data_IF_519793781003
#
_entry.id   IF_519793781003
#
_cell.length_a   1.000
_cell.length_b   1.000
_cell.length_c   1.000
_cell.angle_alpha   90.00
_cell.angle_beta   90.00
_cell.angle_gamma   90.00
#
_symmetry.space_group_name_H-M   'P 1'
#
loop_
_entity.id
_entity.type
_entity.pdbx_description
1 polymer ?
#
# COMPACT_ATOMS: atom_id res chain seq x y z
N UNK A 1 -2.01 2.01 -32.44
CA UNK A 1 -2.39 2.82 -31.69
C UNK A 1 -0.68 3.83 -31.35
N UNK A 2 -0.77 4.63 -30.67
CA UNK A 2 -0.19 5.45 -30.34
C UNK A 2 1.16 5.04 -29.76
N UNK A 3 0.91 3.80 -28.49
CA UNK A 3 1.93 3.00 -27.96
C UNK A 3 2.53 2.35 -28.98
N UNK A 4 2.02 2.05 -29.60
CA UNK A 4 2.77 1.03 -30.38
C UNK A 4 3.85 1.59 -31.29
N UNK A 5 3.09 2.85 -32.02
CA UNK A 5 4.25 3.87 -32.58
C UNK A 5 5.63 4.28 -31.96
N UNK A 6 5.34 4.21 -30.52
CA UNK A 6 6.10 5.24 -29.66
C UNK A 6 7.46 3.96 -29.47
N UNK A 7 7.01 2.75 -28.98
CA UNK A 7 7.78 1.67 -29.13
C UNK A 7 8.75 0.72 -30.48
N UNK A 8 7.89 0.88 -30.92
CA UNK A 8 8.75 0.95 -32.72
C UNK A 8 9.69 2.11 -32.87
N UNK A 9 9.11 2.99 -32.37
CA UNK A 9 10.23 4.38 -33.47
C UNK A 9 11.55 4.65 -31.96
N UNK A 10 11.20 4.00 -30.61
CA UNK A 10 12.14 4.63 -29.65
C UNK A 10 12.99 3.14 -29.36
N UNK A 11 12.33 1.73 -30.11
CA UNK A 11 13.05 0.15 -30.12
C UNK A 11 12.44 -0.19 -28.49
N UNK A 12 12.92 -1.55 -28.27
CA UNK A 12 12.87 -2.21 -27.23
C UNK A 12 13.47 -2.12 -26.34
N UNK A 13 14.85 -1.02 -26.21
CA UNK A 13 15.03 -0.97 -24.59
C UNK A 13 14.49 0.36 -24.26
N UNK A 14 13.85 0.84 -24.70
CA UNK A 14 12.91 2.12 -24.30
C UNK A 14 12.28 2.35 -23.07
N UNK A 15 12.27 2.87 -22.28
CA UNK A 15 11.41 2.98 -21.08
C UNK A 15 10.21 3.46 -21.20
N UNK A 16 9.22 3.31 -21.70
CA UNK A 16 7.82 4.23 -22.05
C UNK A 16 7.38 4.03 -20.70
N UNK A 17 6.42 5.27 -20.07
CA UNK A 17 5.79 5.44 -18.91
C UNK A 17 4.60 6.02 -19.41
N UNK A 18 3.04 5.71 -18.87
CA UNK A 18 2.05 5.98 -19.24
C UNK A 18 1.67 6.46 -18.16
N UNK A 19 1.64 7.97 -18.38
CA UNK A 19 0.67 8.99 -17.36
C UNK A 19 -1.01 8.71 -16.81
N UNK A 20 -1.74 8.23 -17.80
CA UNK A 20 -3.46 8.50 -18.52
C UNK A 20 -4.01 7.37 -18.24
N UNK A 21 -4.13 7.02 -16.86
CA UNK A 21 -5.01 5.50 -16.54
C UNK A 21 -6.87 5.96 -16.45
N UNK A 22 -6.85 5.94 -17.93
CA UNK A 22 -8.82 6.32 -18.61
C UNK A 22 -9.04 5.59 -19.37
N UNK A 23 -10.25 5.35 -19.56
CA UNK A 23 -10.96 4.16 -20.30
C UNK A 23 -10.07 3.54 -21.61
N UNK A 24 -10.27 2.13 -21.39
CA UNK A 24 -9.12 1.67 -22.62
C UNK A 24 -7.76 1.74 -22.33
N UNK A 25 -6.79 1.85 -21.01
CA UNK A 25 -5.88 1.95 -20.44
C UNK A 25 -5.14 0.62 -20.61
N UNK A 26 -5.12 -0.52 -20.77
CA UNK A 26 -5.28 -2.10 -21.08
C UNK A 26 -4.90 -2.08 -22.76
N UNK A 27 -4.84 -1.08 -22.98
CA UNK A 27 -3.95 -1.16 -24.86
C UNK A 27 -3.26 -0.79 -24.54
N UNK A 28 -2.87 -0.43 -23.78
CA UNK A 28 -1.19 -0.13 -23.95
C UNK A 28 -0.03 -0.86 -23.33
N UNK A 29 -1.02 -2.46 -22.50
CA UNK A 29 -0.19 -3.11 -22.25
C UNK A 29 0.20 -3.81 -22.94
N UNK A 30 1.91 -3.90 -22.82
CA UNK A 30 2.93 -4.88 -24.03
C UNK A 30 3.75 -3.43 -24.47
N UNK A 31 3.43 -2.70 -24.75
CA UNK A 31 3.98 -1.28 -24.70
C UNK A 31 4.72 -0.40 -23.95
N UNK A 32 4.09 -0.68 -22.93
CA UNK A 32 4.54 0.57 -21.74
C UNK A 32 5.22 -0.14 -20.42
N UNK A 33 6.08 0.18 -20.11
CA UNK A 33 6.59 -0.45 -18.88
C UNK A 33 6.45 -0.13 -17.84
N UNK A 34 5.22 1.02 -17.33
CA UNK A 34 4.50 1.40 -16.45
C UNK A 34 3.58 2.15 -16.54
N UNK A 35 2.72 2.65 -15.80
CA UNK A 35 1.30 2.93 -15.51
C UNK A 35 0.94 3.83 -14.25
N UNK A 36 0.49 5.05 -14.82
CA UNK A 36 -0.06 5.67 -13.42
C UNK A 36 -1.15 5.09 -12.72
N UNK A 37 -1.45 4.77 -11.77
CA UNK A 37 -2.64 4.55 -10.85
C UNK A 37 -3.71 5.46 -11.11
N UNK A 38 -3.05 6.96 -10.58
CA UNK A 38 -4.19 8.01 -10.66
C UNK A 38 -3.47 8.81 -10.90
N UNK A 39 -4.64 10.33 -10.79
CA UNK A 39 -4.35 11.62 -11.32
C UNK A 39 -3.39 12.52 -10.38
N UNK A 40 -3.09 13.61 -11.03
CA UNK A 40 -2.13 14.72 -10.61
C UNK A 40 -3.02 15.15 -9.18
N UNK A 41 -2.08 14.35 -7.47
CA UNK A 41 -2.70 15.17 -6.74
C UNK A 41 -1.35 14.25 -5.47
N UNK A 42 -1.31 15.23 -4.59
CA UNK A 42 -1.01 14.53 -3.47
C UNK A 42 -1.61 14.27 -2.06
N UNK A 43 -2.57 14.31 -2.30
CA UNK A 43 -4.00 13.79 -1.10
C UNK A 43 -4.50 12.48 -1.88
N UNK A 44 -4.29 11.88 -0.60
CA UNK A 44 -4.63 10.07 -0.68
C UNK A 44 -6.33 10.18 -0.39
N UNK A 45 -7.14 9.84 -1.50
CA UNK A 45 -8.49 9.71 -1.84
C UNK A 45 -8.81 8.60 -1.37
N UNK A 46 -10.43 8.04 -0.51
CA UNK A 46 -10.48 6.85 -0.83
C UNK A 46 -10.95 5.92 -2.59
N UNK A 47 -11.05 6.57 -3.23
CA UNK A 47 -11.28 6.56 -4.88
C UNK A 47 -9.80 5.96 -5.16
N UNK A 48 -8.49 6.64 -4.84
CA UNK A 48 -6.79 6.45 -5.01
C UNK A 48 -6.66 5.31 -4.57
N UNK A 49 -7.16 4.84 -2.90
CA UNK A 49 -7.21 3.42 -2.17
C UNK A 49 -7.42 2.44 -3.08
N UNK A 50 -9.09 2.48 -3.35
CA UNK A 50 -9.70 1.54 -3.93
C UNK A 50 -9.05 1.34 -5.21
N UNK A 51 -8.77 2.40 -6.13
CA UNK A 51 -8.77 2.03 -7.60
C UNK A 51 -7.08 1.77 -8.03
N UNK A 52 -6.33 2.08 -6.49
CA UNK A 52 -5.10 1.42 -7.06
C UNK A 52 -4.93 0.17 -6.66
N UNK A 53 -5.28 -0.48 -5.39
CA UNK A 53 -5.65 -1.28 -4.42
C UNK A 53 -6.34 -2.60 -5.54
N UNK A 54 -7.75 -2.35 -5.95
CA UNK A 54 -8.26 -2.99 -6.60
C UNK A 54 -7.61 -3.52 -7.99
N UNK A 55 -6.49 -2.80 -9.02
CA UNK A 55 -5.60 -3.46 -9.59
C UNK A 55 -4.46 -4.14 -9.77
N UNK A 56 -4.16 -4.67 -8.29
CA UNK A 56 -2.90 -5.02 -7.24
C UNK A 56 -2.39 -6.66 -8.10
N UNK A 57 -3.76 -6.72 -9.04
CA UNK A 57 -3.37 -8.39 -9.62
C UNK A 57 -2.55 -8.25 -10.98
N UNK A 58 -2.19 -6.71 -11.49
CA UNK A 58 -1.52 -6.43 -12.69
C UNK A 58 -0.05 -5.85 -12.15
N UNK A 59 -0.15 -5.37 -11.24
CA UNK A 59 1.25 -5.02 -10.95
C UNK A 59 2.46 -5.77 -10.63
N UNK A 60 3.41 -5.26 -11.32
CA UNK A 60 4.84 -6.24 -11.50
C UNK A 60 4.22 -7.50 -12.18
N UNK A 61 3.30 -7.42 -12.47
CA UNK A 61 2.87 -9.20 -13.61
C UNK A 61 3.00 -8.91 -15.21
N UNK A 62 2.11 -7.23 -15.51
CA UNK A 62 1.97 -7.06 -16.70
C UNK A 62 2.39 -5.85 -16.94
N UNK A 63 2.33 -4.73 -16.06
CA UNK A 63 3.22 -3.36 -16.25
C UNK A 63 3.76 -3.01 -14.34
N UNK A 64 4.19 -1.91 -13.99
CA UNK A 64 5.22 -1.68 -13.11
C UNK A 64 3.78 -0.25 -12.93
N UNK A 65 3.30 -0.29 -12.23
CA UNK A 65 2.43 0.63 -11.41
C UNK A 65 3.02 1.50 -10.75
N UNK A 66 2.85 3.42 -10.78
CA UNK A 66 3.14 3.91 -10.13
C UNK A 66 2.21 5.19 -9.83
N UNK A 67 2.46 5.65 -8.63
CA UNK A 67 1.22 6.72 -7.77
C UNK A 67 1.24 8.10 -8.20
N UNK A 68 2.35 8.33 -9.34
CA UNK A 68 2.74 9.62 -9.42
C UNK A 68 3.79 10.35 -8.74
N UNK A 69 4.25 11.63 -9.12
CA UNK A 69 5.33 12.15 -7.91
C UNK A 69 4.54 12.78 -6.69
N UNK A 70 5.22 12.22 -5.72
CA UNK A 70 4.24 12.92 -4.20
C UNK A 70 5.13 14.02 -3.79
N UNK A 71 4.66 14.81 -2.94
CA UNK A 71 4.89 16.13 -2.08
C UNK A 71 4.59 15.61 -0.59
N UNK A 72 5.94 15.34 0.09
CA UNK A 72 5.44 15.01 1.70
C UNK A 72 4.87 16.06 2.21
N UNK A 73 5.20 17.05 1.32
CA UNK A 73 5.01 18.60 2.26
C UNK A 73 3.74 18.96 2.19
N UNK A 74 2.95 18.57 0.94
CA UNK A 74 1.68 18.43 1.14
C UNK A 74 0.91 17.21 1.44
N UNK A 75 1.13 16.35 2.26
CA UNK A 75 0.27 15.23 2.71
C UNK A 75 -0.73 15.97 3.40
N UNK A 76 -2.04 15.17 3.17
CA UNK A 76 -2.87 15.22 3.74
C UNK A 76 -3.42 14.53 5.25
N UNK A 77 -4.29 14.47 6.51
CA UNK A 77 -3.76 15.60 7.07
C UNK A 77 -3.06 16.94 7.26
N UNK A 78 -2.98 17.74 6.80
CA UNK A 78 -1.92 19.23 6.39
C UNK A 78 -0.97 18.94 7.73
N UNK A 79 -0.26 19.17 7.41
CA UNK A 79 1.42 19.45 8.70
C UNK A 79 1.13 18.63 9.98
N UNK A 80 0.76 17.45 9.69
CA UNK A 80 0.22 15.81 10.41
C UNK A 80 1.42 15.00 10.36
N UNK A 81 1.66 14.23 11.24
CA UNK A 81 2.48 12.52 11.14
C UNK A 81 1.68 11.69 10.02
N UNK A 82 0.35 11.42 10.63
CA UNK A 82 -0.66 10.79 9.57
C UNK A 82 -0.37 10.75 8.17
N UNK A 83 -0.70 12.62 7.88
CA UNK A 83 -0.94 12.28 6.16
C UNK A 83 0.82 11.80 6.11
N UNK A 84 1.86 12.13 6.17
CA UNK A 84 3.11 11.55 5.62
C UNK A 84 3.11 10.01 5.91
N UNK A 85 2.66 9.78 7.18
CA UNK A 85 2.51 7.98 7.34
C UNK A 85 1.38 7.84 6.36
N UNK A 86 0.46 8.18 5.99
CA UNK A 86 -0.65 7.61 5.06
C UNK A 86 0.02 7.38 3.72
N UNK A 87 0.41 8.46 3.13
CA UNK A 87 1.08 8.48 1.78
C UNK A 87 2.19 8.00 1.36
N UNK A 88 3.32 7.70 2.74
CA UNK A 88 4.14 6.69 2.57
C UNK A 88 3.80 5.04 2.93
N UNK A 89 2.66 4.86 3.26
CA UNK A 89 2.18 3.56 3.46
C UNK A 89 1.31 3.43 2.40
N UNK A 90 0.61 4.47 1.54
CA UNK A 90 0.26 3.81 0.25
C UNK A 90 0.78 3.72 -0.42
N UNK A 91 2.17 3.99 -1.13
CA UNK A 91 3.25 3.81 -1.88
C UNK A 91 3.92 2.49 -1.45
N UNK A 92 4.02 2.10 -0.16
CA UNK A 92 4.30 0.65 0.34
C UNK A 92 3.29 -0.08 -0.07
N UNK A 93 1.58 -0.41 0.11
CA UNK A 93 0.97 -1.00 -0.40
C UNK A 93 0.76 -1.25 -1.54
N UNK A 94 1.10 -0.68 -2.50
CA UNK A 94 0.87 -0.10 -3.59
C UNK A 94 2.08 -1.06 -4.49
N UNK A 95 3.04 -1.38 -3.66
CA UNK A 95 4.56 -1.82 -4.54
C UNK A 95 4.82 -1.08 -5.55
N UNK A 96 4.56 0.33 -5.72
CA UNK A 96 4.65 0.76 -6.95
C UNK A 96 5.88 1.84 -6.70
N UNK A 97 6.54 2.70 -7.85
CA UNK A 97 7.48 3.41 -8.13
C UNK A 97 6.79 4.62 -7.17
N UNK A 98 8.05 4.85 -5.77
CA UNK A 98 7.64 5.90 -5.42
C UNK A 98 8.64 7.16 -6.09
N UNK A 99 8.20 8.32 -6.65
CA UNK A 99 8.65 9.03 -7.13
C UNK A 99 7.96 10.58 -6.02
N UNK A 100 9.05 11.35 -5.94
CA UNK A 100 8.89 12.70 -4.80
C UNK A 100 9.25 13.38 -5.77
N UNK A 101 8.50 14.55 -5.26
CA UNK A 101 8.32 15.94 -6.05
C UNK A 101 8.92 17.08 -5.34
N UNK A 102 9.60 16.49 -3.77
CA UNK A 102 10.13 17.12 -3.29
C UNK A 102 11.36 17.58 -3.81
N UNK A 103 12.49 18.02 -3.54
CA UNK A 103 13.66 18.60 -3.24
C UNK A 103 14.18 18.17 -1.71
N UNK A 104 15.36 17.39 -2.04
CA UNK A 104 15.73 16.89 -0.45
C UNK A 104 16.17 17.56 0.45
N UNK A 105 16.48 19.00 0.00
CA UNK A 105 17.40 20.14 0.63
C UNK A 105 16.03 21.05 1.51
N UNK A 106 14.75 20.56 0.82
CA UNK A 106 13.42 21.17 1.58
C UNK A 106 13.17 20.18 2.68
N UNK A 107 13.34 18.86 2.53
CA UNK A 107 12.93 18.06 3.59
C UNK A 107 13.74 18.12 5.02
N UNK A 108 13.10 18.24 5.99
CA UNK A 108 14.03 18.24 7.45
C UNK A 108 14.44 16.51 7.69
N UNK A 109 15.06 16.86 8.50
CA UNK A 109 15.48 15.13 9.25
C UNK A 109 14.17 14.02 9.53
N UNK A 110 13.15 14.30 9.89
CA UNK A 110 11.82 13.52 10.16
C UNK A 110 11.34 13.06 8.82
N UNK A 111 11.29 13.90 7.98
CA UNK A 111 10.58 13.52 6.72
C UNK A 111 11.47 12.69 6.02
N UNK A 112 12.96 13.11 6.10
CA UNK A 112 13.74 11.87 5.54
C UNK A 112 13.84 10.23 6.38
N UNK A 113 14.00 10.64 7.51
CA UNK A 113 14.04 9.45 8.55
C UNK A 113 12.22 8.68 7.79
N UNK A 114 11.13 9.08 8.24
CA UNK A 114 9.89 8.18 7.59
C UNK A 114 10.21 7.78 6.45
N UNK A 115 10.84 8.50 5.20
CA UNK A 115 11.35 8.25 3.80
C UNK A 115 12.03 6.94 3.78
N UNK A 116 13.28 6.74 4.88
CA UNK A 116 13.78 5.79 4.91
C UNK A 116 13.63 4.49 5.17
N UNK A 117 12.57 4.58 6.29
CA UNK A 117 11.53 3.41 6.83
C UNK A 117 10.97 2.29 5.65
N UNK A 118 10.53 3.23 4.27
CA UNK A 118 10.38 2.30 4.05
C UNK A 118 10.85 2.08 1.87
N UNK A 119 12.44 2.30 2.66
CA UNK A 119 13.57 1.44 1.65
C UNK A 119 14.05 0.67 2.40
N UNK A 120 14.91 -0.36 1.89
CA UNK A 120 14.26 -0.77 0.17
C UNK A 120 12.82 -1.46 0.91
N UNK A 121 12.26 -0.96 -0.31
CA UNK A 121 11.03 -1.94 -0.73
C UNK A 121 11.48 -3.11 -0.91
N UNK A 122 10.74 -4.36 -0.08
CA UNK A 122 10.64 -5.34 -0.40
C UNK A 122 10.89 -6.33 -1.90
N UNK A 123 11.64 -6.67 -2.34
CA UNK A 123 11.49 -7.31 -3.53
C UNK A 123 10.66 -8.61 -4.11
N UNK A 124 10.54 -9.00 -3.37
CA UNK A 124 9.61 -10.15 -3.67
C UNK A 124 7.61 -9.98 -3.40
N UNK A 125 7.20 -8.80 -2.66
CA UNK A 125 6.12 -8.37 -2.77
C UNK A 125 5.53 -7.79 -4.31
N UNK A 126 4.24 -8.46 -4.20
CA UNK A 126 3.52 -7.46 -5.25
C UNK A 126 2.76 -6.51 -4.65
N UNK A 127 1.64 -5.72 -5.08
CA UNK A 127 0.81 -4.88 -4.52
C UNK A 127 -0.11 -5.65 -3.21
N UNK A 128 -0.11 -5.08 -2.15
CA UNK A 128 -1.16 -5.83 -1.19
C UNK A 128 -2.70 -6.13 -1.97
N UNK A 129 -3.37 -7.35 -1.49
CA UNK A 129 -4.63 -7.06 -1.84
C UNK A 129 -5.77 -6.90 -1.14
N UNK A 130 -6.85 -6.16 -1.79
CA UNK A 130 -7.75 -5.33 -0.44
C UNK A 130 -8.51 -6.47 0.10
N UNK A 131 -8.84 -6.58 1.30
CA UNK A 131 -8.81 -8.10 1.63
C UNK A 131 -10.46 -7.87 2.48
N UNK A 132 -10.52 -7.08 2.17
CA UNK A 132 -12.32 -6.06 2.27
C UNK A 132 -13.01 -5.98 0.92
N UNK A 133 -12.56 -6.27 0.14
CA UNK A 133 -13.02 -6.04 -1.47
C UNK A 133 -14.32 -6.33 -1.78
N UNK A 134 -15.19 -7.62 -0.77
CA UNK A 134 -15.98 -7.63 -1.36
C UNK A 134 -17.52 -7.41 -0.52
N UNK A 135 -17.01 -6.91 1.00
CA UNK A 135 -17.75 -6.03 2.06
C UNK A 135 -17.96 -4.74 2.39
N UNK A 136 -17.48 -3.81 1.21
CA UNK A 136 -17.39 -2.81 1.36
C UNK A 136 -17.22 -1.86 0.44
N UNK A 137 -17.84 -0.41 -0.19
CA UNK A 137 -17.68 -0.33 -1.21
C UNK A 137 -15.92 0.39 -1.80
N UNK A 138 -15.64 0.94 -0.59
CA UNK A 138 -14.15 1.26 -0.64
C UNK A 138 -12.85 0.60 0.11
N UNK A 139 -12.12 -0.54 -0.37
CA UNK A 139 -11.89 -1.38 0.45
C UNK A 139 -10.60 -0.81 1.58
N UNK A 140 -10.93 -0.70 2.77
CA UNK A 140 -9.85 0.11 3.66
C UNK A 140 -8.94 -1.20 4.65
N UNK A 141 -9.24 -2.63 4.44
CA UNK A 141 -7.83 -3.41 4.67
C UNK A 141 -7.32 -3.96 3.45
N UNK A 142 -5.95 -3.86 4.08
CA UNK A 142 -5.36 -4.64 2.86
C UNK A 142 -4.14 -5.62 3.34
N UNK A 143 -3.77 -6.71 3.12
CA UNK A 143 -2.53 -8.22 3.31
C UNK A 143 -1.60 -7.90 1.72
N UNK A 144 -0.96 -8.56 2.71
CA UNK A 144 0.34 -8.42 1.78
C UNK A 144 1.39 -9.65 2.68
N UNK A 145 1.48 -10.84 2.23
CA UNK A 145 2.13 -12.08 2.23
C UNK A 145 3.83 -11.94 1.90
N UNK A 146 4.67 -11.61 2.60
CA UNK A 146 5.77 -11.73 2.16
C UNK A 146 6.87 -12.53 2.79
N UNK A 147 6.53 -13.58 3.60
CA UNK A 147 7.14 -15.11 3.12
C UNK A 147 6.10 -15.73 4.01
N UNK A 148 6.30 -17.48 3.99
CA UNK A 148 5.19 -18.11 4.71
C UNK A 148 4.89 -17.69 6.29
N UNK A 149 5.72 -16.73 6.85
CA UNK A 149 5.29 -16.68 8.21
C UNK A 149 5.33 -15.01 8.71
N UNK A 150 5.27 -14.30 6.97
CA UNK A 150 5.42 -12.69 7.66
C UNK A 150 4.46 -12.30 6.78
N UNK A 151 3.73 -12.03 7.34
CA UNK A 151 2.82 -10.87 6.50
C UNK A 151 2.61 -9.19 7.05
N UNK A 152 2.20 -8.59 6.19
CA UNK A 152 1.82 -7.18 6.55
C UNK A 152 0.09 -7.01 6.20
N UNK A 153 -0.21 -5.98 7.02
CA UNK A 153 -1.80 -5.70 6.96
C UNK A 153 -1.75 -3.88 7.24
N UNK A 154 -2.59 -3.91 6.16
CA UNK A 154 -2.52 -2.10 6.48
C UNK A 154 -4.11 -1.68 6.49
N UNK A 155 -4.23 -0.80 7.32
CA UNK A 155 -5.62 -0.27 7.65
C UNK A 155 -5.67 1.23 7.20
N UNK A 156 -6.70 1.96 6.53
CA UNK A 156 -7.22 3.08 6.11
C UNK A 156 -8.19 3.94 6.85
N UNK A 157 -8.16 4.46 7.48
CA UNK A 157 -9.17 5.76 7.81
C UNK A 157 -9.35 6.40 6.93
N UNK A 158 -10.59 6.36 6.01
CA UNK A 158 -10.34 7.43 4.52
C UNK A 158 -11.17 8.52 5.48
N UNK A 159 -11.99 8.49 6.59
CA UNK A 159 -12.87 9.77 7.06
C UNK A 159 -11.95 11.19 7.76
N UNK A 160 -12.00 12.06 7.04
CA UNK A 160 -10.96 13.15 7.60
C UNK A 160 -11.46 13.91 8.91
N UNK A 161 -12.94 13.53 8.76
CA UNK A 161 -13.55 14.21 10.17
C UNK A 161 -13.54 13.32 11.56
N UNK A 162 -13.99 11.79 11.30
CA UNK A 162 -13.99 10.89 12.35
C UNK A 162 -12.95 10.00 12.78
N UNK A 163 -12.91 9.38 13.86
CA UNK A 163 -12.42 8.06 14.13
C UNK A 163 -12.96 6.80 13.75
N UNK A 164 -12.38 6.28 13.16
CA UNK A 164 -12.93 4.72 12.25
C UNK A 164 -12.55 3.87 13.36
N UNK A 165 -13.62 2.59 13.74
CA UNK A 165 -13.05 1.24 14.25
C UNK A 165 -13.54 0.52 12.92
N UNK A 166 -12.11 -0.11 12.52
CA UNK A 166 -12.11 -1.37 11.34
C UNK A 166 -11.12 -2.72 12.33
N UNK A 167 -12.02 -3.53 11.54
CA UNK A 167 -12.00 -5.16 11.73
C UNK A 167 -11.27 -5.69 10.57
N UNK A 168 -10.21 -6.80 11.05
CA UNK A 168 -10.60 -7.77 9.93
C UNK A 168 -10.55 -9.28 10.98
N UNK A 169 -10.80 -10.18 10.37
CA UNK A 169 -10.70 -11.30 11.04
C UNK A 169 -9.40 -11.90 10.48
N UNK A 170 -8.45 -12.61 11.31
CA UNK A 170 -7.54 -13.38 10.78
C UNK A 170 -7.37 -14.24 9.89
N UNK A 171 -8.41 -15.52 10.22
CA UNK A 171 -7.82 -16.04 9.60
C UNK A 171 -9.19 -16.61 8.00
N UNK A 172 -9.64 -15.61 8.05
CA UNK A 172 -10.66 -15.48 7.20
C UNK A 172 -10.47 -15.61 5.41
N UNK A 173 -11.43 -15.44 4.61
CA UNK A 173 -11.06 -15.32 3.26
C UNK A 173 -10.43 -14.27 2.63
N UNK A 174 -9.50 -13.74 2.19
CA UNK A 174 -9.24 -12.84 1.26
C UNK A 174 -9.67 -12.11 0.30
N UNK A 175 -10.42 -10.88 0.23
CA UNK A 175 -11.30 -9.83 0.00
C UNK A 175 -12.45 -10.37 0.54
N UNK A 176 -12.85 -11.33 1.23
CA UNK A 176 -14.32 -11.00 2.40
C UNK A 176 -14.15 -10.99 3.62
N UNK A 177 -13.12 -10.07 4.12
CA UNK A 177 -13.01 -9.43 5.41
C UNK A 177 -11.81 -10.45 6.27
N UNK A 178 -11.65 -11.36 5.29
CA UNK A 178 -10.27 -12.34 5.79
C UNK A 178 -8.74 -11.69 5.69
N UNK A 179 -7.87 -12.23 6.05
CA UNK A 179 -6.41 -11.66 6.33
C UNK A 179 -5.67 -13.46 5.67
N UNK A 180 -6.25 -14.56 5.47
CA UNK A 180 -6.07 -15.37 5.09
C UNK A 180 -4.46 -16.22 6.22
N UNK A 181 -4.63 -15.82 7.17
CA UNK A 181 -3.72 -16.86 8.20
C UNK A 181 -4.26 -17.99 8.39
N UNK A 182 -3.55 -18.26 8.96
CA UNK A 182 -3.78 -20.11 9.58
C UNK A 182 -4.23 -20.06 10.86
N UNK A 183 -5.82 -20.69 10.90
CA UNK A 183 -6.12 -20.26 12.26
C UNK A 183 -5.74 -20.72 13.55
N UNK A 184 -5.02 -22.12 13.33
CA UNK A 184 -4.60 -22.64 14.66
C UNK A 184 -2.93 -22.31 14.78
N UNK A 185 -2.41 -20.84 14.33
CA UNK A 185 -1.44 -20.34 14.63
C UNK A 185 -1.55 -19.46 15.35
N UNK A 186 -0.34 -18.62 16.26
CA UNK A 186 -0.68 -17.44 16.73
C UNK A 186 0.43 -16.46 16.19
N UNK A 187 0.03 -15.34 15.81
CA UNK A 187 0.88 -14.50 15.79
C UNK A 187 1.30 -12.79 16.40
N UNK A 188 2.52 -12.42 16.35
CA UNK A 188 2.91 -11.38 16.97
C UNK A 188 2.45 -9.81 15.65
N UNK A 189 1.64 -8.67 16.51
CA UNK A 189 1.12 -8.23 15.67
C UNK A 189 1.92 -6.38 15.91
N UNK A 190 2.48 -6.14 15.31
CA UNK A 190 3.44 -4.88 15.49
C UNK A 190 3.25 -3.95 14.77
N UNK A 191 2.89 -2.70 15.50
CA UNK A 191 2.66 -1.47 14.60
C UNK A 191 3.61 -0.57 13.81
N UNK A 192 4.02 -0.39 13.06
CA UNK A 192 5.64 -0.06 12.25
C UNK A 192 5.73 1.28 12.32
N UNK A 193 4.68 2.33 12.49
CA UNK A 193 4.59 3.72 12.80
C UNK A 193 4.88 3.96 13.77
N UNK A 194 4.08 3.43 15.27
CA UNK A 194 4.29 3.63 16.45
C UNK A 194 5.48 3.22 17.13
N UNK A 195 6.07 1.88 16.73
CA UNK A 195 7.22 1.51 16.81
C UNK A 195 6.52 0.59 18.53
N UNK A 196 5.69 -0.15 17.61
CA UNK A 196 4.72 -0.68 19.35
C UNK A 196 4.08 -2.04 18.84
N UNK A 197 4.52 -3.42 20.07
CA UNK A 197 4.03 -4.29 19.51
C UNK A 197 2.90 -4.19 20.08
N UNK A 198 1.70 -4.62 19.28
CA UNK A 198 0.35 -4.36 20.03
C UNK A 198 -0.10 -5.83 20.80
N UNK A 199 0.60 -6.93 20.12
CA UNK A 199 0.75 -7.97 21.13
C UNK A 199 0.85 -9.23 20.30
N UNK A 200 0.12 -10.78 20.88
CA UNK A 200 -0.07 -11.89 19.97
C UNK A 200 -1.13 -12.20 20.07
N UNK A 201 -1.83 -12.53 19.02
CA UNK A 201 -3.07 -13.10 18.91
C UNK A 201 -3.10 -14.23 17.88
N UNK A 202 -4.23 -14.89 18.03
CA UNK A 202 -4.37 -16.59 17.59
C UNK A 202 -5.00 -16.05 15.94
N UNK A 203 -4.54 -16.87 15.14
CA UNK A 203 -5.29 -17.05 13.89
C UNK A 203 -7.10 -17.10 13.54
N UNK A 204 -7.41 -17.29 14.62
CA UNK A 204 -8.78 -17.42 14.70
C UNK A 204 -9.68 -15.82 14.99
N UNK A 205 -8.45 -15.01 15.71
CA UNK A 205 -9.59 -13.65 16.06
C UNK A 205 -9.35 -12.82 15.36
N UNK A 206 -10.62 -12.11 15.77
CA UNK A 206 -10.34 -10.60 15.34
C UNK A 206 -9.58 -9.30 15.47
N UNK A 207 -9.02 -9.21 14.15
CA UNK A 207 -7.95 -7.69 14.87
C UNK A 207 -8.76 -6.55 14.71
N UNK A 208 -9.06 -6.11 15.37
CA UNK A 208 -9.60 -4.60 15.70
C UNK A 208 -8.80 -3.35 15.90
N UNK A 209 -9.32 -2.24 15.10
CA UNK A 209 -8.08 -1.38 15.26
C UNK A 209 -8.79 -0.11 15.34
N UNK A 210 -8.44 0.81 16.12
CA UNK A 210 -9.18 2.59 16.06
C UNK A 210 -8.51 3.29 15.24
N UNK A 211 -8.76 3.74 14.53
CA UNK A 211 -7.84 4.74 13.98
C UNK A 211 -8.27 6.34 14.03
N UNK A 212 -7.47 7.32 14.04
CA UNK A 212 -7.63 8.57 14.32
C UNK A 212 -8.09 8.39 12.69
N UNK A 213 -8.80 10.21 12.44
CA UNK A 213 -9.48 10.97 11.07
C UNK A 213 -7.90 10.55 10.38
N UNK A 214 -8.24 10.29 9.19
CA UNK A 214 -7.19 10.20 8.44
C UNK A 214 -6.03 9.60 8.31
N UNK A 215 -6.17 8.37 9.37
CA UNK A 215 -4.94 7.67 9.60
C UNK A 215 -4.73 6.49 8.46
N UNK A 216 -3.13 6.29 8.30
CA UNK A 216 -2.92 4.93 7.61
C UNK A 216 -2.42 3.93 8.82
N UNK A 217 -2.66 2.59 9.13
CA UNK A 217 -2.06 1.81 10.33
C UNK A 217 -1.16 0.84 9.18
N UNK A 218 0.08 1.02 9.34
CA UNK A 218 0.79 -0.42 8.97
C UNK A 218 1.17 -1.22 10.11
N UNK A 219 1.31 -2.66 9.74
CA UNK A 219 1.33 -3.73 10.90
C UNK A 219 2.19 -4.53 10.12
N UNK A 220 3.28 -4.97 10.86
CA UNK A 220 3.71 -5.95 11.17
C UNK A 220 3.15 -7.27 11.03
N UNK A 221 2.68 -8.90 10.82
CA UNK A 221 2.13 -9.76 11.41
C UNK A 221 2.95 -10.90 10.95
N UNK A 222 3.57 -11.96 12.14
CA UNK A 222 4.79 -12.78 12.03
C UNK A 222 4.28 -13.57 12.72
N UNK A 223 4.17 -14.85 12.33
CA UNK A 223 3.84 -16.83 12.85
C UNK A 223 5.25 -16.54 14.34
N UNK A 224 4.41 -16.74 15.62
CA UNK A 224 5.20 -17.15 16.68
C UNK A 224 5.92 -18.47 16.31
N UNK A 225 7.54 -18.07 16.09
CA UNK A 225 8.26 -19.19 16.74
C UNK A 225 8.55 -19.74 18.11
N UNK A 226 9.62 -20.49 18.50
CA UNK A 226 10.00 -21.10 19.30
C UNK A 226 11.34 -20.40 19.77
N UNK A 227 11.95 -19.45 18.73
CA UNK A 227 13.24 -18.67 18.90
C UNK A 227 13.06 -17.37 18.86
N UNK A 228 13.70 -16.07 19.62
CA UNK A 228 13.71 -14.95 19.11
C UNK A 228 13.67 -14.62 17.93
N UNK A 229 12.54 -13.46 17.73
CA UNK A 229 12.39 -13.00 16.71
C UNK A 229 12.15 -11.45 16.33
N UNK A 230 12.75 -11.26 14.92
CA UNK A 230 12.84 -9.52 14.86
C UNK A 230 11.44 -9.59 14.57
N UNK A 231 10.76 -8.06 14.80
CA UNK A 231 9.48 -7.42 14.16
C UNK A 231 9.41 -6.65 13.57
#
# INVERSE_FOLDING_TARGET
TIFKLASEGLGNKAYIHERNLKYGSDIALGYVASQRTWGDTDVITPEMVARSGLRWYKNRVVVNYDMDAKNLLKAQPADSEDGINKLLTMSYVTASRLLLANSFGTLDAEHVYKLSRIYPFHQFARSARPLDAFTTDYPRVYGMKLTDKWSSLTFFNEDEEHPQKISIKLSGIEGRGGAGLHPDKQYYIYDFWNDKLIGTFGGNETLEQELRKGEARQMAVREVESNPQVL
#
